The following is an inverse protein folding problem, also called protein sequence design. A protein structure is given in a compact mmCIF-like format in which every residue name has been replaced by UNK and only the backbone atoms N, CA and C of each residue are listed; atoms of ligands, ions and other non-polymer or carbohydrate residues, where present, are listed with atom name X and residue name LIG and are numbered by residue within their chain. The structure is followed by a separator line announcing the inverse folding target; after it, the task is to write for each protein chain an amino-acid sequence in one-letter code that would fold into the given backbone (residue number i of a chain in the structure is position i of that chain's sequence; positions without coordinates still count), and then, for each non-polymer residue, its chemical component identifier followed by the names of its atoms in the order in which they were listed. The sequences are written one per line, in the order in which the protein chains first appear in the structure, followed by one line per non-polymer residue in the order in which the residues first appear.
data_IF_284132832275
#
_entry.id   IF_284132832275
#
_cell.length_a   1.000
_cell.length_b   1.000
_cell.length_c   1.000
_cell.angle_alpha   90.00
_cell.angle_beta   90.00
_cell.angle_gamma   90.00
#
_symmetry.space_group_name_H-M   'P 1'
#
loop_
_entity.id
_entity.type
_entity.pdbx_description
1 polymer ?
#
# COMPACT_ATOMS: atom_id res chain seq x y z
N UNK A 1 -20.52 65.60 -38.35
CA UNK A 1 -19.94 65.11 -38.87
C UNK A 1 -18.92 64.20 -37.68
N UNK A 2 -19.25 63.02 -38.34
CA UNK A 2 -18.96 61.34 -37.44
C UNK A 2 -17.44 61.69 -37.27
N UNK A 3 -16.71 61.70 -35.87
CA UNK A 3 -15.79 60.98 -35.26
C UNK A 3 -15.62 59.71 -34.52
N UNK A 4 -15.49 58.31 -35.50
CA UNK A 4 -15.39 57.35 -34.40
C UNK A 4 -14.13 57.01 -34.20
N UNK A 5 -13.01 57.19 -32.90
CA UNK A 5 -11.97 57.00 -32.57
C UNK A 5 -12.39 56.03 -31.67
N UNK A 6 -11.56 54.58 -32.84
CA UNK A 6 -11.74 52.73 -31.81
C UNK A 6 -10.80 52.97 -30.89
N UNK A 7 -11.35 52.78 -29.82
CA UNK A 7 -10.91 52.10 -28.86
C UNK A 7 -10.47 50.68 -28.67
N UNK A 8 -9.23 50.92 -28.40
CA UNK A 8 -8.23 49.63 -28.09
C UNK A 8 -8.24 49.40 -27.04
N UNK A 9 -9.17 48.46 -26.46
CA UNK A 9 -9.07 47.34 -24.96
C UNK A 9 -7.44 46.89 -25.33
N UNK A 10 -6.87 47.46 -24.61
CA UNK A 10 -5.50 46.82 -23.87
C UNK A 10 -6.28 45.67 -23.00
N UNK A 11 -6.24 44.57 -23.07
CA UNK A 11 -5.92 43.22 -22.39
C UNK A 11 -4.97 43.35 -21.42
N UNK A 12 -4.84 43.86 -20.38
CA UNK A 12 -3.58 43.64 -19.51
C UNK A 12 -3.27 42.00 -19.01
N UNK A 13 -2.78 41.38 -19.28
CA UNK A 13 -2.28 40.14 -19.18
C UNK A 13 -2.23 40.10 -17.58
N UNK A 14 -2.91 39.43 -16.62
CA UNK A 14 -2.82 39.29 -15.47
C UNK A 14 -1.63 38.03 -14.90
N UNK A 15 -0.37 39.20 -15.03
CA UNK A 15 0.50 38.06 -14.12
C UNK A 15 0.02 36.99 -12.56
N UNK A 16 -0.49 36.39 -13.54
CA UNK A 16 -0.60 35.10 -12.38
C UNK A 16 0.87 35.01 -11.46
N UNK A 17 1.08 35.91 -10.27
CA UNK A 17 2.18 35.43 -9.17
C UNK A 17 2.07 33.67 -8.70
N UNK A 18 3.28 33.19 -9.37
CA UNK A 18 3.26 31.78 -9.04
C UNK A 18 3.19 32.15 -7.30
N UNK A 19 2.03 31.04 -7.10
CA UNK A 19 1.91 31.11 -5.66
C UNK A 19 3.31 30.77 -4.78
N UNK A 20 3.93 31.47 -3.66
CA UNK A 20 4.90 30.94 -3.42
C UNK A 20 4.65 29.51 -2.37
N UNK A 21 5.88 28.64 -2.82
CA UNK A 21 6.26 27.29 -2.14
C UNK A 21 6.34 27.45 -0.24
N UNK A 22 5.08 26.85 0.35
CA UNK A 22 5.03 27.21 1.67
C UNK A 22 6.04 26.19 2.50
N UNK A 23 7.03 25.49 1.39
CA UNK A 23 8.34 24.51 2.04
C UNK A 23 10.03 25.27 1.24
N UNK A 24 9.58 26.30 0.25
CA UNK A 24 10.71 27.00 0.14
C UNK A 24 11.32 27.90 1.21
N UNK A 25 11.92 27.77 1.32
CA UNK A 25 12.65 28.73 2.66
C UNK A 25 13.35 29.91 2.30
N UNK A 26 13.26 30.59 1.24
CA UNK A 26 13.66 31.42 -0.11
C UNK A 26 15.27 30.93 -0.49
N UNK A 27 15.87 29.53 0.11
CA UNK A 27 17.11 29.84 -0.15
C UNK A 27 17.16 28.99 -1.43
N UNK A 28 18.33 29.54 -2.27
CA UNK A 28 18.38 29.28 -3.82
C UNK A 28 18.61 27.61 -3.91
N UNK A 29 17.78 27.14 -4.41
CA UNK A 29 17.85 25.68 -4.60
C UNK A 29 19.46 25.71 -5.34
N UNK A 30 20.52 24.95 -4.91
CA UNK A 30 21.85 24.77 -5.45
C UNK A 30 21.59 24.11 -6.40
N UNK A 31 21.53 24.03 -8.01
CA UNK A 31 21.48 22.88 -8.68
C UNK A 31 22.66 22.49 -8.90
N UNK A 32 23.49 20.83 -8.17
CA UNK A 32 24.72 20.97 -7.92
C UNK A 32 24.74 20.25 -9.47
N UNK A 33 25.59 20.90 -10.58
CA UNK A 33 25.85 20.63 -11.76
C UNK A 33 26.26 19.03 -11.85
N UNK A 34 25.83 18.02 -12.09
CA UNK A 34 25.81 16.83 -11.86
C UNK A 34 27.09 16.78 -13.56
N UNK A 35 28.71 17.02 -13.30
CA UNK A 35 29.25 16.71 -14.45
C UNK A 35 29.40 15.18 -14.74
N UNK A 36 29.17 14.77 -16.22
CA UNK A 36 28.99 13.40 -16.55
C UNK A 36 30.74 12.69 -15.84
N UNK A 37 30.10 12.45 -15.21
CA UNK A 37 31.60 11.73 -14.17
C UNK A 37 31.63 10.34 -14.76
N UNK A 38 32.59 9.79 -15.19
CA UNK A 38 33.04 8.55 -16.04
C UNK A 38 31.97 7.52 -15.76
N UNK A 39 30.70 7.29 -16.42
CA UNK A 39 29.76 6.42 -15.72
C UNK A 39 30.77 5.07 -15.84
N UNK A 40 31.11 4.23 -14.97
CA UNK A 40 31.88 2.84 -14.70
C UNK A 40 31.73 2.36 -16.74
N UNK A 41 33.03 1.23 -16.90
CA UNK A 41 32.76 0.72 -18.16
C UNK A 41 31.89 0.17 -18.35
N UNK A 42 31.55 -0.45 -19.41
CA UNK A 42 30.48 -1.81 -19.95
C UNK A 42 30.66 -2.96 -18.47
N UNK A 43 31.88 -2.85 -18.08
CA UNK A 43 32.00 -3.90 -16.95
C UNK A 43 31.50 -3.46 -15.82
N UNK A 44 31.68 -2.66 -15.11
CA UNK A 44 30.93 -2.09 -13.99
C UNK A 44 29.66 -2.04 -14.14
N UNK A 45 29.09 -1.66 -15.18
CA UNK A 45 27.65 -1.73 -15.59
C UNK A 45 27.12 -3.03 -15.04
N UNK A 46 28.27 -3.82 -16.03
CA UNK A 46 27.74 -5.65 -16.41
C UNK A 46 27.63 -5.92 -14.82
N UNK A 47 28.56 -5.69 -13.69
CA UNK A 47 28.71 -5.86 -12.66
C UNK A 47 27.38 -5.49 -11.49
N UNK A 48 26.73 -3.99 -11.49
CA UNK A 48 25.63 -3.26 -11.09
C UNK A 48 24.40 -4.35 -11.22
N UNK A 49 24.31 -4.56 -12.89
CA UNK A 49 23.12 -5.61 -12.93
C UNK A 49 23.43 -6.70 -12.77
N UNK A 50 24.71 -7.36 -12.25
CA UNK A 50 24.71 -9.11 -12.05
C UNK A 50 24.12 -9.10 -10.16
N UNK A 51 24.93 -8.37 -9.88
CA UNK A 51 24.69 -7.79 -8.52
C UNK A 51 23.12 -7.65 -8.09
N UNK A 52 22.45 -6.76 -8.87
CA UNK A 52 21.31 -5.93 -8.61
C UNK A 52 20.20 -7.63 -8.96
N UNK A 53 20.65 -8.37 -10.29
CA UNK A 53 19.87 -9.30 -10.11
C UNK A 53 19.66 -10.48 -9.05
N UNK A 54 21.40 -10.80 -8.87
CA UNK A 54 21.34 -11.71 -7.54
C UNK A 54 20.19 -11.46 -6.51
N UNK A 55 20.13 -10.20 -5.96
CA UNK A 55 19.33 -9.52 -5.07
C UNK A 55 18.01 -10.26 -4.96
N UNK A 56 17.77 -9.86 -6.22
CA UNK A 56 16.09 -9.83 -6.69
C UNK A 56 15.46 -11.33 -6.80
N UNK A 57 16.53 -12.41 -7.04
CA UNK A 57 16.21 -13.71 -6.53
C UNK A 57 16.95 -14.46 -6.17
N UNK A 58 17.38 -13.68 -4.44
CA UNK A 58 17.31 -13.99 -3.35
C UNK A 58 16.39 -14.32 -2.19
N UNK A 59 15.31 -13.25 -2.23
CA UNK A 59 14.23 -12.99 -1.35
C UNK A 59 13.28 -14.07 -2.08
N UNK A 60 12.99 -14.59 -3.29
CA UNK A 60 12.61 -15.67 -3.71
C UNK A 60 12.43 -16.83 -3.34
N UNK A 61 13.92 -17.27 -2.60
CA UNK A 61 14.26 -18.90 -1.55
C UNK A 61 14.30 -18.56 -0.31
N UNK A 62 13.67 -17.77 0.29
CA UNK A 62 13.43 -17.45 1.86
C UNK A 62 12.24 -18.21 2.66
N UNK A 63 11.47 -18.64 1.35
CA UNK A 63 9.65 -19.43 2.21
C UNK A 63 10.17 -20.35 2.29
N UNK A 64 10.21 -21.49 3.37
CA UNK A 64 9.95 -22.92 3.28
C UNK A 64 8.72 -23.44 3.21
N UNK A 65 8.84 -23.48 1.80
CA UNK A 65 7.17 -24.40 1.27
C UNK A 65 7.48 -25.88 2.03
N UNK A 66 6.69 -25.29 3.01
CA UNK A 66 6.46 -26.84 3.98
C UNK A 66 5.88 -27.94 3.28
N UNK A 67 6.66 -29.17 3.04
CA UNK A 67 5.96 -30.52 2.21
C UNK A 67 4.41 -30.56 2.79
N UNK A 68 3.75 -30.74 2.32
CA UNK A 68 2.32 -31.67 2.61
C UNK A 68 2.20 -32.80 2.99
N UNK A 69 1.01 -33.12 3.63
CA UNK A 69 0.85 -34.40 4.33
C UNK A 69 1.22 -35.51 3.64
N UNK A 70 1.75 -36.63 3.75
CA UNK A 70 2.13 -38.08 3.23
C UNK A 70 1.50 -38.59 4.49
N UNK A 71 0.42 -39.36 3.96
CA UNK A 71 -0.29 -40.49 5.06
C UNK A 71 0.56 -41.70 5.12
N UNK A 72 0.77 -42.04 6.48
CA UNK A 72 0.80 -43.48 7.49
C UNK A 72 1.66 -44.35 6.68
N UNK A 73 1.98 -45.91 7.88
CA UNK A 73 1.49 -45.58 9.11
C UNK A 73 2.39 -46.26 9.90
N UNK A 74 2.28 -46.33 11.34
CA UNK A 74 2.99 -47.69 12.14
C UNK A 74 4.09 -47.34 12.81
N UNK A 75 4.51 -46.78 14.38
CA UNK A 75 4.52 -47.66 14.99
C UNK A 75 4.22 -47.49 16.24
N UNK A 76 3.74 -48.45 17.49
CA UNK A 76 3.57 -48.78 18.63
C UNK A 76 4.51 -47.97 19.63
N UNK A 77 4.28 -47.08 20.57
CA UNK A 77 5.38 -47.13 21.80
C UNK A 77 3.99 -46.42 23.14
N UNK A 78 3.71 -47.30 24.18
CA UNK A 78 2.87 -46.69 25.64
C UNK A 78 4.70 -45.59 26.10
N UNK A 79 3.39 -44.59 26.77
CA UNK A 79 3.27 -44.06 28.20
C UNK A 79 2.69 -43.11 28.55
N UNK A 80 1.56 -42.93 29.51
CA UNK A 80 1.38 -42.16 30.05
C UNK A 80 1.72 -40.28 30.79
N UNK A 81 0.89 -39.31 30.46
CA UNK A 81 1.21 -38.13 30.71
C UNK A 81 -0.06 -37.46 30.87
N UNK A 82 -1.10 -37.50 31.59
CA UNK A 82 -1.99 -36.11 31.29
C UNK A 82 -1.37 -34.75 31.58
N UNK A 83 -1.17 -34.28 30.41
CA UNK A 83 -0.83 -32.73 30.51
C UNK A 83 -2.01 -31.83 29.88
N UNK A 84 -2.51 -31.27 30.51
CA UNK A 84 -3.51 -30.76 30.45
C UNK A 84 -2.38 -29.48 29.38
N UNK A 85 -2.23 -29.39 28.12
CA UNK A 85 -1.81 -28.27 27.01
C UNK A 85 -2.89 -27.60 27.39
N UNK A 86 -2.43 -26.38 27.57
CA UNK A 86 -2.83 -25.15 27.54
C UNK A 86 -2.70 -24.95 26.15
N UNK A 87 -3.44 -24.72 25.17
CA UNK A 87 -3.12 -24.89 23.66
C UNK A 87 -2.49 -23.72 22.81
N UNK A 88 -1.05 -23.47 23.07
CA UNK A 88 -0.60 -22.47 22.00
C UNK A 88 -1.01 -22.58 20.71
N UNK A 89 -2.06 -22.57 20.47
CA UNK A 89 -2.36 -22.05 19.15
C UNK A 89 -1.93 -20.64 18.49
N UNK A 90 -1.32 -20.46 17.50
CA UNK A 90 -0.38 -19.70 16.88
C UNK A 90 -1.06 -18.34 17.15
N UNK A 91 -0.46 -17.59 17.17
CA UNK A 91 -1.32 -16.02 17.77
C UNK A 91 -1.83 -15.91 16.23
N UNK A 92 -3.02 -15.92 16.17
CA UNK A 92 -3.78 -15.49 14.62
C UNK A 92 -3.25 -14.17 14.18
N UNK A 93 -2.69 -13.96 13.08
CA UNK A 93 -2.43 -12.55 12.30
C UNK A 93 -3.32 -12.17 11.39
N UNK A 94 -3.21 -10.77 11.41
CA UNK A 94 -4.15 -10.36 10.09
C UNK A 94 -3.36 -10.87 9.02
N UNK A 95 -4.87 -11.22 7.95
CA UNK A 95 -4.24 -11.39 6.35
C UNK A 95 -3.96 -10.78 5.75
N UNK A 96 -4.23 -8.90 5.93
CA UNK A 96 -3.85 -8.11 5.20
C UNK A 96 -2.02 -7.32 5.56
N UNK A 97 -1.85 -7.56 7.02
CA UNK A 97 -0.91 -6.66 7.45
C UNK A 97 0.10 -7.57 8.38
N UNK A 98 -0.57 -8.97 8.70
CA UNK A 98 0.58 -9.79 9.44
C UNK A 98 0.64 -9.61 10.89
N UNK A 99 0.32 -8.62 10.91
CA UNK A 99 0.21 -7.99 12.92
C UNK A 99 -0.49 -8.84 13.32
N UNK A 100 -0.50 -8.82 14.68
CA UNK A 100 -1.27 -9.83 15.78
C UNK A 100 -2.86 -9.63 16.26
N UNK A 101 -3.63 -10.11 16.06
CA UNK A 101 -5.06 -9.56 16.09
C UNK A 101 -4.95 -9.52 17.24
N UNK A 102 -4.88 -8.88 18.20
CA UNK A 102 -5.75 -9.08 19.45
C UNK A 102 -7.33 -8.98 19.86
N UNK A 103 -7.64 -7.79 18.59
CA UNK A 103 -9.27 -7.93 18.45
C UNK A 103 -9.34 -7.57 16.87
N UNK A 104 -10.53 -8.16 16.82
CA UNK A 104 -11.01 -8.39 15.27
C UNK A 104 -12.61 -8.70 14.70
N UNK A 105 -12.69 -8.16 13.48
CA UNK A 105 -14.15 -8.79 13.46
C UNK A 105 -14.41 -9.00 11.99
N UNK A 106 -15.23 -10.18 11.39
CA UNK A 106 -15.04 -10.67 10.02
C UNK A 106 -15.42 -9.44 9.22
N UNK A 107 -15.01 -9.49 8.10
CA UNK A 107 -15.02 -8.89 6.95
C UNK A 107 -17.02 -9.25 6.39
N UNK A 108 -18.02 -8.70 6.53
CA UNK A 108 -18.97 -8.81 6.00
C UNK A 108 -19.38 -9.32 4.22
N UNK A 109 -17.35 -9.13 3.60
CA UNK A 109 -17.91 -10.04 2.23
C UNK A 109 -17.50 -11.01 1.77
N UNK A 110 -15.90 -10.95 2.36
CA UNK A 110 -15.18 -12.22 2.32
C UNK A 110 -14.88 -12.70 3.83
N UNK A 111 -15.63 -12.89 4.58
CA UNK A 111 -15.66 -13.24 6.10
C UNK A 111 -14.53 -13.67 6.86
N UNK A 112 -13.14 -12.97 6.27
CA UNK A 112 -11.71 -13.36 6.71
C UNK A 112 -12.38 -12.03 8.24
N UNK A 113 -11.33 -12.74 9.00
CA UNK A 113 -10.91 -11.35 10.62
C UNK A 113 -9.67 -11.01 9.81
N UNK A 114 -10.37 -9.79 10.20
CA UNK A 114 -9.21 -8.41 9.91
C UNK A 114 -8.75 -7.79 11.24
N UNK A 115 -7.58 -7.42 11.87
CA UNK A 115 -7.61 -6.44 12.43
C UNK A 115 -8.13 -5.05 12.30
N UNK A 116 -7.98 -4.35 13.79
CA UNK A 116 -8.98 -2.88 13.83
C UNK A 116 -8.52 -2.22 12.87
N UNK A 117 -7.17 -2.22 12.39
CA UNK A 117 -6.24 -1.47 11.84
C UNK A 117 -6.93 -1.62 9.93
N UNK A 118 -7.14 -2.76 9.95
CA UNK A 118 -7.23 -2.92 8.52
C UNK A 118 -9.33 -3.04 7.97
N UNK A 119 -9.62 -2.77 9.18
CA UNK A 119 -11.51 -2.71 8.96
C UNK A 119 -11.49 -1.48 8.18
N UNK A 120 -12.44 -1.36 7.55
CA UNK A 120 -13.51 0.27 6.78
C UNK A 120 -14.69 -0.64 7.43
N UNK A 121 -15.47 0.61 7.66
CA UNK A 121 -16.83 0.32 7.87
C UNK A 121 -17.51 1.58 6.64
N UNK A 122 -18.75 0.39 5.81
CA UNK A 122 -19.33 1.06 4.82
C UNK A 122 -19.99 2.57 5.38
N UNK A 123 -20.03 3.34 4.67
CA UNK A 123 -20.99 4.63 4.79
C UNK A 123 -22.72 3.66 4.34
N UNK A 124 -23.03 3.34 3.66
CA UNK A 124 -23.89 2.87 3.38
C UNK A 124 -24.90 1.97 3.80
N UNK A 125 -24.01 0.28 4.16
CA UNK A 125 -24.96 -0.78 4.61
C UNK A 125 -23.97 -0.77 5.97
N UNK A 126 -23.43 0.00 6.75
CA UNK A 126 -22.71 0.39 8.05
C UNK A 126 -22.24 -1.03 8.19
N UNK A 127 -21.62 -2.28 7.81
CA UNK A 127 -21.19 -3.10 7.75
C UNK A 127 -19.77 -3.12 8.03
N UNK A 128 -19.31 -3.99 8.58
CA UNK A 128 -17.57 -3.63 8.90
C UNK A 128 -16.97 -4.81 7.22
N UNK A 129 -16.03 -4.16 6.86
CA UNK A 129 -15.06 -4.90 5.62
C UNK A 129 -13.71 -4.46 6.08
N UNK A 130 -13.31 -5.23 4.97
CA UNK A 130 -11.46 -5.48 5.18
C UNK A 130 -11.45 -4.41 4.13
N UNK A 131 -10.46 -3.96 3.89
CA UNK A 131 -9.28 -2.83 3.21
C UNK A 131 -9.68 -2.73 1.61
N UNK A 132 -9.63 -4.58 1.30
CA UNK A 132 -10.02 -5.11 0.03
C UNK A 132 -10.93 -4.60 -0.42
N UNK A 133 -11.83 -5.40 0.37
CA UNK A 133 -13.27 -4.97 -0.17
C UNK A 133 -14.03 -3.62 0.00
N UNK A 134 -13.39 -2.70 0.53
CA UNK A 134 -13.97 -1.42 0.78
C UNK A 134 -13.12 -0.10 -0.14
N UNK A 135 -13.95 0.67 -0.74
CA UNK A 135 -13.22 1.92 -1.63
C UNK A 135 -13.76 3.36 -1.22
N UNK A 136 -12.39 3.73 -1.42
CA UNK A 136 -12.90 5.24 -0.63
C UNK A 136 -13.33 5.67 -1.63
N UNK A 137 -14.80 6.76 -1.61
CA UNK A 137 -15.16 7.46 -2.71
C UNK A 137 -15.08 8.72 -2.35
N UNK A 138 -14.97 9.52 -3.32
CA UNK A 138 -14.58 10.97 -3.48
C UNK A 138 -16.00 11.87 -4.73
N UNK A 139 -16.63 11.07 -4.60
CA UNK A 139 -17.96 12.01 -5.17
C UNK A 139 -18.34 12.88 -4.69
N UNK A 140 -18.23 12.97 -3.15
CA UNK A 140 -18.75 14.08 -2.65
C UNK A 140 -17.49 14.97 -2.11
N UNK A 141 -18.20 16.05 -1.57
CA UNK A 141 -16.55 16.87 -0.62
C UNK A 141 -16.04 16.38 0.21
N UNK A 142 -16.37 14.81 1.43
CA UNK A 142 -15.82 14.29 1.92
C UNK A 142 -15.33 13.47 1.69
N UNK A 143 -14.12 12.34 1.91
CA UNK A 143 -13.69 10.77 1.69
C UNK A 143 -14.80 9.89 2.54
N UNK A 144 -15.47 8.95 2.01
CA UNK A 144 -16.40 8.09 2.65
C UNK A 144 -16.14 6.81 1.98
N UNK A 145 -16.13 5.46 2.64
CA UNK A 145 -16.05 3.86 2.63
C UNK A 145 -16.89 3.54 2.01
N UNK A 146 -17.01 2.99 1.00
CA UNK A 146 -18.10 2.24 0.54
C UNK A 146 -17.62 0.83 0.08
N UNK A 147 -18.41 -0.32 0.67
CA UNK A 147 -18.26 -1.16 0.19
C UNK A 147 -18.35 -1.78 -1.29
N UNK A 148 -18.12 -2.59 -1.90
CA UNK A 148 -17.91 -3.14 -3.45
C UNK A 148 -19.27 -3.40 -3.94
N UNK A 149 -20.04 -4.27 -2.87
CA UNK A 149 -21.66 -4.22 -2.98
C UNK A 149 -22.12 -3.19 -3.27
N UNK A 150 -22.23 -2.13 -2.38
CA UNK A 150 -22.66 -1.15 -2.15
C UNK A 150 -22.40 0.59 -3.45
N UNK A 151 -21.10 0.37 -4.14
CA UNK A 151 -20.71 0.52 -4.77
C UNK A 151 -21.66 0.53 -6.31
N UNK A 152 -22.30 -0.85 -6.75
CA UNK A 152 -22.58 -1.34 -7.43
C UNK A 152 -24.20 -1.10 -7.61
N UNK A 153 -23.95 -0.65 -6.54
CA UNK A 153 -26.30 -0.13 -6.46
C UNK A 153 -26.27 1.53 -7.09
#
# INVERSE_FOLDING_TARGET
MLAIASGRIVRSAAKMSKRDCPWSDGTPQRKTCVREGAVGGEAEKKAVYEHTRALLFSGARSLPLSPGPTAGPSQRGAAKGAQMRLGNAPPSVCPLCECPLLSGSPCGRCEKVVCVQCQRRCSLCLRTHCFTCCLPNYDERYERMVCIDCQAL
#
